data_IF_448603392394
#
_entry.id   IF_448603392394
#
_cell.length_a   1.000
_cell.length_b   1.000
_cell.length_c   1.000
_cell.angle_alpha   90.00
_cell.angle_beta   90.00
_cell.angle_gamma   90.00
#
_symmetry.space_group_name_H-M   'P 1'
#
loop_
_entity.id
_entity.type
_entity.pdbx_description
1 polymer ?
#
# COMPACT_ATOMS: atom_id res chain seq x y z
N UNK A 1 -22.22 -0.85 -22.77
CA UNK A 1 -21.10 -0.53 -21.78
C UNK A 1 -20.04 -0.62 -22.86
N UNK A 2 -18.50 0.13 -22.37
CA UNK A 2 -17.54 -0.21 -23.28
C UNK A 2 -16.40 -0.83 -22.54
N UNK A 3 -16.45 -1.91 -21.26
CA UNK A 3 -16.13 -2.81 -20.34
C UNK A 3 -16.73 -4.30 -20.43
N UNK A 4 -15.78 -5.17 -20.30
CA UNK A 4 -16.12 -6.27 -19.82
C UNK A 4 -15.25 -7.06 -18.57
N UNK A 5 -15.85 -7.36 -17.48
CA UNK A 5 -14.77 -7.83 -16.27
C UNK A 5 -14.63 -9.77 -16.68
N UNK A 6 -13.23 -10.08 -16.71
CA UNK A 6 -13.33 -11.21 -17.07
C UNK A 6 -12.90 -12.00 -15.82
N UNK A 7 -13.37 -13.09 -15.17
CA UNK A 7 -12.66 -14.11 -13.90
C UNK A 7 -12.23 -14.91 -14.46
N UNK A 8 -11.08 -15.67 -13.53
CA UNK A 8 -10.37 -17.24 -13.55
C UNK A 8 -9.24 -17.15 -14.63
N UNK A 9 -9.00 -16.50 -15.12
CA UNK A 9 -7.52 -15.84 -15.85
C UNK A 9 -6.73 -16.78 -15.53
N UNK A 10 -5.96 -17.32 -16.56
CA UNK A 10 -4.82 -18.17 -16.57
C UNK A 10 -3.70 -17.07 -15.99
N UNK A 11 -3.39 -17.28 -15.04
CA UNK A 11 -2.02 -15.79 -14.30
C UNK A 11 -0.81 -16.73 -14.62
N UNK A 12 0.39 -15.45 -14.99
CA UNK A 12 1.69 -15.79 -15.18
C UNK A 12 1.87 -16.23 -17.05
N UNK A 13 0.90 -16.15 -17.82
CA UNK A 13 1.10 -16.59 -19.14
C UNK A 13 0.18 -15.94 -20.03
N UNK A 14 1.00 -15.55 -21.16
CA UNK A 14 0.48 -14.76 -22.11
C UNK A 14 -1.06 -15.20 -22.66
N UNK A 15 -2.14 -14.57 -22.84
CA UNK A 15 -3.51 -14.65 -22.68
C UNK A 15 -3.87 -13.93 -24.31
N UNK A 16 -4.62 -14.48 -24.95
CA UNK A 16 -5.42 -13.66 -26.36
C UNK A 16 -6.73 -13.52 -26.00
N UNK A 17 -7.40 -12.36 -26.30
CA UNK A 17 -9.07 -11.84 -26.52
C UNK A 17 -9.19 -11.55 -27.47
N UNK A 18 -10.12 -11.77 -27.91
CA UNK A 18 -10.94 -11.16 -29.00
C UNK A 18 -11.71 -10.53 -28.90
N UNK A 19 -12.28 -9.13 -29.54
CA UNK A 19 -13.38 -8.39 -29.32
C UNK A 19 -14.15 -8.34 -31.04
N UNK A 20 -15.07 -8.60 -30.52
CA UNK A 20 -15.97 -8.55 -31.74
C UNK A 20 -17.00 -7.05 -31.68
N UNK A 21 -17.31 -7.05 -32.77
CA UNK A 21 -17.95 -5.46 -32.93
C UNK A 21 -19.18 -5.51 -33.58
N UNK A 22 -20.35 -5.99 -34.20
CA UNK A 22 -21.63 -6.10 -35.10
C UNK A 22 -21.46 -4.82 -35.58
N UNK A 23 -21.97 -4.15 -36.89
CA UNK A 23 -22.74 -3.10 -36.92
C UNK A 23 -23.13 -3.14 -38.43
N UNK A 24 -24.24 -3.05 -38.86
CA UNK A 24 -25.17 -3.20 -39.89
C UNK A 24 -25.10 -4.84 -40.48
N UNK A 25 -25.23 -5.81 -39.58
CA UNK A 25 -25.17 -7.26 -39.76
C UNK A 25 -23.64 -7.65 -39.77
N UNK A 26 -22.96 -6.80 -39.69
CA UNK A 26 -21.43 -7.16 -40.59
C UNK A 26 -20.44 -7.22 -39.18
N UNK A 27 -19.53 -8.21 -38.86
CA UNK A 27 -19.51 -8.74 -37.44
C UNK A 27 -18.09 -8.44 -38.17
N UNK A 28 -16.65 -7.06 -36.83
CA UNK A 28 -15.47 -6.93 -37.12
C UNK A 28 -15.03 -7.56 -36.01
N UNK A 29 -13.82 -7.75 -35.63
CA UNK A 29 -13.53 -8.17 -34.84
C UNK A 29 -11.68 -6.89 -34.76
N UNK A 30 -11.28 -7.10 -33.51
CA UNK A 30 -9.43 -7.09 -32.97
C UNK A 30 -9.16 -7.92 -32.19
N UNK A 31 -7.81 -8.01 -32.53
CA UNK A 31 -7.44 -9.16 -31.51
C UNK A 31 -6.29 -8.06 -30.35
N UNK A 32 -5.98 -8.51 -29.15
CA UNK A 32 -5.54 -8.19 -28.19
C UNK A 32 -4.32 -9.49 -27.45
N UNK A 33 -3.07 -9.18 -26.78
CA UNK A 33 -2.21 -9.89 -25.80
C UNK A 33 -2.08 -9.07 -24.74
N UNK A 34 -2.50 -9.87 -23.57
CA UNK A 34 -2.27 -9.83 -22.50
C UNK A 34 -1.65 -10.67 -21.49
N UNK A 35 -0.71 -10.32 -20.29
CA UNK A 35 -0.64 -11.30 -19.25
C UNK A 35 -1.30 -10.90 -18.19
N UNK A 36 -2.26 -11.95 -17.68
CA UNK A 36 -2.96 -11.62 -16.40
C UNK A 36 -1.34 -11.87 -15.22
N UNK A 37 -1.61 -11.22 -14.16
CA UNK A 37 -0.95 -10.89 -13.06
C UNK A 37 -0.73 -12.32 -12.46
N UNK A 38 0.57 -13.20 -12.81
CA UNK A 38 0.54 -14.62 -11.70
C UNK A 38 1.03 -13.82 -10.16
N UNK A 39 0.77 -14.66 -9.66
CA UNK A 39 0.40 -14.32 -7.74
C UNK A 39 -0.59 -14.14 -7.03
N UNK A 40 -0.95 -14.59 -5.83
CA UNK A 40 -1.98 -14.57 -5.20
C UNK A 40 -2.05 -12.58 -5.34
N UNK A 41 -3.24 -11.53 -5.84
CA UNK A 41 -2.86 -10.34 -5.85
C UNK A 41 -2.43 -10.04 -4.41
N UNK A 42 -1.14 -8.74 -4.35
CA UNK A 42 -0.63 -7.98 -3.41
C UNK A 42 -1.94 -7.50 -3.29
N UNK A 43 -2.46 -7.63 -1.54
CA UNK A 43 -4.13 -7.20 -1.35
C UNK A 43 -3.24 -6.31 0.05
N UNK A 44 -2.33 -6.08 0.45
CA UNK A 44 -1.39 -5.54 1.30
C UNK A 44 0.20 -5.14 1.03
N UNK A 45 1.03 -3.96 1.96
CA UNK A 45 1.78 -3.66 1.42
C UNK A 45 2.86 -4.46 2.62
N UNK A 46 3.77 -4.69 2.17
CA UNK A 46 4.93 -5.53 3.41
C UNK A 46 6.30 -3.78 3.85
N UNK A 47 6.19 -3.54 5.00
CA UNK A 47 7.55 -2.93 5.83
C UNK A 47 8.73 -3.37 5.10
N UNK A 48 9.49 -2.23 4.29
CA UNK A 48 10.50 -2.77 4.38
C UNK A 48 11.67 -1.72 5.06
N UNK A 49 11.58 -0.97 5.54
CA UNK A 49 12.53 0.16 6.56
C UNK A 49 11.51 0.55 6.96
N UNK A 50 11.70 1.24 8.80
CA UNK A 50 12.94 -0.14 9.41
C UNK A 50 12.42 -2.12 9.56
N UNK A 51 13.48 -2.09 9.22
CA UNK A 51 13.29 -3.98 9.09
C UNK A 51 12.58 -4.13 10.59
N UNK A 52 11.52 -5.54 10.32
CA UNK A 52 11.06 -5.55 11.48
C UNK A 52 12.20 -6.22 12.73
N UNK A 53 11.84 -5.36 14.07
CA UNK A 53 12.66 -6.15 14.95
C UNK A 53 14.28 -4.75 14.75
N UNK A 54 14.32 -3.96 13.97
CA UNK A 54 15.87 -3.10 13.85
C UNK A 54 15.43 -2.02 15.01
N UNK A 55 16.66 -2.05 15.63
CA UNK A 55 17.33 -1.09 16.44
C UNK A 55 17.58 -0.34 15.98
N UNK A 56 18.12 0.92 16.55
CA UNK A 56 18.95 2.53 16.59
C UNK A 56 18.23 2.95 15.23
N UNK A 57 16.96 2.98 15.03
CA UNK A 57 16.43 3.61 14.37
C UNK A 57 16.46 4.80 14.88
N UNK A 58 16.94 6.03 13.25
CA UNK A 58 16.67 7.63 13.50
C UNK A 58 14.92 8.26 13.31
N UNK A 59 15.07 8.81 14.53
CA UNK A 59 13.38 9.50 14.64
C UNK A 59 13.58 10.73 13.68
N UNK A 60 14.14 10.73 12.21
CA UNK A 60 14.13 11.54 10.94
C UNK A 60 14.60 10.55 9.82
N UNK A 61 14.58 9.12 10.16
CA UNK A 61 14.57 8.19 9.07
C UNK A 61 13.19 8.00 8.12
N UNK A 62 13.56 7.09 7.09
CA UNK A 62 12.08 7.15 6.84
C UNK A 62 11.33 5.30 7.00
N UNK A 63 10.14 5.47 7.07
CA UNK A 63 9.38 4.27 6.96
C UNK A 63 9.08 4.21 5.33
N UNK A 64 9.58 2.69 5.06
CA UNK A 64 9.36 2.39 3.60
C UNK A 64 8.73 0.95 3.29
N UNK A 65 8.33 1.44 2.33
CA UNK A 65 6.93 -0.03 2.17
C UNK A 65 6.97 -0.75 0.66
N UNK A 66 6.47 -1.46 0.04
CA UNK A 66 6.26 -2.12 -1.27
C UNK A 66 5.01 -1.22 -1.80
N UNK A 67 5.04 -1.02 -2.97
CA UNK A 67 4.15 -0.52 -4.00
C UNK A 67 3.07 -1.87 -3.88
N UNK A 68 1.92 -1.40 -3.98
CA UNK A 68 0.60 -2.60 -4.32
C UNK A 68 -0.27 -2.25 -5.20
N UNK A 69 -0.37 -3.17 -6.20
CA UNK A 69 -1.18 -2.38 -7.40
C UNK A 69 -2.59 -2.56 -6.84
N UNK A 70 -3.42 -1.26 -7.64
CA UNK A 70 -4.56 -0.92 -7.43
C UNK A 70 -4.70 -0.52 -6.05
N UNK A 71 -3.83 -0.28 -5.30
CA UNK A 71 -3.96 0.47 -3.96
C UNK A 71 -4.71 1.92 -3.71
N UNK A 72 -6.10 1.35 -3.55
CA UNK A 72 -6.66 2.95 -3.30
C UNK A 72 -6.29 3.78 -2.46
N UNK A 73 -5.43 3.75 -1.19
CA UNK A 73 -5.05 3.73 -0.40
C UNK A 73 -4.12 3.42 0.81
N UNK A 74 -3.37 4.21 0.86
CA UNK A 74 -2.26 3.51 2.43
C UNK A 74 -2.56 4.38 3.57
N UNK A 75 -1.92 4.14 4.67
CA UNK A 75 -2.24 4.70 6.09
C UNK A 75 -1.06 4.03 6.57
N UNK A 76 -0.25 4.90 7.34
CA UNK A 76 0.82 4.55 8.42
C UNK A 76 0.44 4.92 9.54
N UNK A 77 0.72 4.15 10.69
CA UNK A 77 0.42 4.23 12.64
C UNK A 77 1.86 3.67 12.82
N UNK A 78 1.80 4.69 13.91
CA UNK A 78 2.95 4.62 14.53
C UNK A 78 2.40 4.42 16.33
N UNK A 79 2.65 3.31 17.12
CA UNK A 79 2.02 3.71 18.37
C UNK A 79 3.31 3.39 19.43
N UNK A 80 3.11 3.40 20.76
CA UNK A 80 3.73 3.08 22.08
C UNK A 80 2.80 1.82 21.81
N UNK A 81 1.77 1.16 21.70
CA UNK A 81 1.46 -0.39 21.85
C UNK A 81 0.95 -0.37 20.37
N UNK A 82 0.45 -2.31 19.70
CA UNK A 82 0.45 -2.33 18.68
C UNK A 82 -0.99 -1.83 18.34
N UNK A 83 -0.96 -1.68 17.10
CA UNK A 83 -2.16 -0.93 16.40
C UNK A 83 -2.14 0.52 16.91
N UNK A 84 -1.82 0.73 17.75
CA UNK A 84 -2.24 2.49 17.89
C UNK A 84 -1.60 3.50 17.17
N UNK A 85 -1.91 4.87 16.96
CA UNK A 85 -1.11 5.96 16.35
C UNK A 85 -1.36 7.16 16.78
N UNK A 86 -0.78 6.60 18.11
CA UNK A 86 -0.66 8.06 19.17
C UNK A 86 1.26 8.95 19.10
N UNK A 87 1.50 7.86 18.14
CA UNK A 87 3.11 8.78 17.77
C UNK A 87 3.24 9.17 16.48
N UNK A 88 3.00 8.47 15.42
CA UNK A 88 2.52 8.61 14.08
C UNK A 88 1.24 8.90 13.65
N UNK A 89 0.49 9.59 12.69
CA UNK A 89 -0.90 9.33 12.06
C UNK A 89 -0.96 10.03 10.62
N UNK A 90 -0.58 9.20 9.81
CA UNK A 90 -0.22 9.47 8.39
C UNK A 90 -0.82 10.25 8.01
N UNK A 91 -2.61 10.22 8.08
CA UNK A 91 -4.06 10.34 7.40
C UNK A 91 -3.82 8.95 7.00
N UNK A 92 -5.06 9.28 5.56
CA UNK A 92 -5.00 8.19 4.60
C UNK A 92 -4.00 8.83 2.85
N UNK A 93 -3.23 8.37 2.77
CA UNK A 93 -1.91 8.72 1.88
C UNK A 93 -2.97 7.93 0.49
N UNK A 94 -3.24 9.25 -0.34
CA UNK A 94 -4.38 8.50 -1.37
C UNK A 94 -3.96 9.81 -3.01
N UNK A 95 -3.91 9.81 -3.96
CA UNK A 95 -4.86 10.50 -5.33
C UNK A 95 -5.37 11.47 -4.72
N UNK A 96 -5.54 12.67 -4.43
CA UNK A 96 -6.25 13.89 -4.03
C UNK A 96 -6.47 13.77 -2.70
N UNK A 97 -5.87 13.30 -1.58
CA UNK A 97 -5.89 13.53 -0.78
C UNK A 97 -4.12 13.73 0.02
N UNK A 98 -3.97 13.46 1.40
CA UNK A 98 -2.40 13.57 1.99
C UNK A 98 -1.36 12.85 1.20
N UNK A 99 -0.64 13.57 0.11
CA UNK A 99 0.37 12.61 -1.03
C UNK A 99 -0.41 11.90 -1.76
N UNK A 100 0.00 10.90 -2.67
CA UNK A 100 0.03 9.67 -3.58
C UNK A 100 -0.33 8.47 -3.46
N UNK A 101 -1.34 7.54 -3.57
CA UNK A 101 -1.09 6.14 -3.61
C UNK A 101 0.55 5.85 -4.41
N UNK A 102 0.85 6.08 -5.06
CA UNK A 102 2.52 6.09 -5.67
C UNK A 102 3.67 6.50 -4.60
N UNK A 103 3.32 6.90 -3.65
CA UNK A 103 4.20 6.99 -2.33
C UNK A 103 4.60 5.83 -1.58
N UNK A 104 5.87 5.21 -1.70
CA UNK A 104 6.07 4.21 -0.91
C UNK A 104 7.10 4.49 0.32
N UNK A 105 7.03 5.63 0.95
CA UNK A 105 7.37 6.12 2.03
C UNK A 105 7.09 7.13 2.78
N UNK A 106 7.20 7.41 3.94
CA UNK A 106 6.52 8.11 5.46
C UNK A 106 7.84 8.69 5.96
N UNK A 107 7.93 10.29 6.42
CA UNK A 107 9.07 10.53 6.94
C UNK A 107 9.00 10.57 8.55
N UNK A 108 9.40 9.57 9.56
CA UNK A 108 9.45 9.26 11.02
C UNK A 108 9.38 10.62 11.52
N UNK A 109 10.21 11.73 11.00
CA UNK A 109 10.22 13.44 11.56
C UNK A 109 8.38 13.87 11.60
N UNK A 110 7.52 13.36 10.19
CA UNK A 110 6.69 13.53 10.20
C UNK A 110 5.46 12.98 11.00
N UNK A 111 5.14 13.59 12.27
CA UNK A 111 3.71 13.06 12.72
C UNK A 111 2.28 12.95 11.98
N UNK A 112 2.20 13.46 11.26
CA UNK A 112 0.99 13.58 10.25
C UNK A 112 -0.12 14.16 11.18
N UNK A 113 -1.31 13.88 11.47
CA UNK A 113 -2.53 14.60 12.19
C UNK A 113 -2.54 14.42 13.91
N UNK A 114 -2.54 15.88 14.17
CA UNK A 114 -2.76 15.82 15.57
C UNK A 114 -3.94 14.74 15.94
N UNK A 115 -4.03 14.74 16.97
CA UNK A 115 -3.21 14.52 18.30
C UNK A 115 -1.83 14.03 17.96
N UNK A 116 -1.04 12.96 17.10
CA UNK A 116 -0.55 12.14 17.18
C UNK A 116 1.02 13.06 17.43
N UNK A 117 2.17 12.47 18.31
CA UNK A 117 2.93 13.78 18.92
C UNK A 117 4.23 13.24 18.84
N UNK A 118 4.42 12.39 17.60
CA UNK A 118 5.98 12.27 16.87
C UNK A 118 6.68 11.27 18.10
N UNK A 119 7.99 11.17 17.71
CA UNK A 119 9.00 10.09 18.48
C UNK A 119 9.61 10.75 19.55
N UNK A 120 9.40 12.30 19.58
CA UNK A 120 9.92 12.89 20.71
C UNK A 120 10.09 12.12 22.03
N UNK A 121 10.82 12.14 22.85
CA UNK A 121 11.14 11.38 24.47
C UNK A 121 10.77 9.81 23.91
N UNK A 122 11.23 9.40 22.88
CA UNK A 122 10.95 7.62 22.30
C UNK A 122 12.37 6.89 22.02
N UNK A 123 13.41 7.66 22.98
CA UNK A 123 14.70 7.43 22.45
C UNK A 123 14.96 5.79 23.25
N UNK A 124 15.82 5.17 22.61
CA UNK A 124 15.78 3.31 23.17
C UNK A 124 14.72 2.91 23.32
N UNK A 125 13.19 3.40 23.03
CA UNK A 125 12.18 2.83 23.39
C UNK A 125 11.56 1.78 21.88
N UNK A 126 10.90 0.99 22.46
CA UNK A 126 10.35 0.04 21.11
C UNK A 126 8.92 0.47 21.04
N UNK A 127 8.54 1.11 19.58
CA UNK A 127 7.75 1.43 18.85
C UNK A 127 6.99 0.38 17.76
N UNK A 128 5.29 0.26 17.61
CA UNK A 128 4.77 -0.47 16.82
C UNK A 128 4.13 0.28 15.77
N UNK A 129 4.63 -0.21 13.95
CA UNK A 129 4.27 0.52 13.05
C UNK A 129 3.27 -0.29 12.54
N UNK A 130 1.99 -0.06 12.06
CA UNK A 130 0.88 -0.53 11.53
C UNK A 130 0.99 0.18 9.95
N UNK A 131 0.97 -0.96 8.85
CA UNK A 131 0.85 -0.77 7.49
C UNK A 131 -0.35 -0.79 7.04
N UNK A 132 -1.56 0.24 6.52
CA UNK A 132 -2.53 0.00 6.05
C UNK A 132 -2.57 0.22 4.72
N UNK A 133 -3.59 -0.80 3.66
CA UNK A 133 -3.63 -0.60 2.71
C UNK A 133 -4.84 -0.84 2.05
N UNK A 134 -5.33 -0.10 1.34
CA UNK A 134 -6.87 -0.37 0.78
C UNK A 134 -6.36 -0.66 -0.77
N UNK A 135 -7.57 -2.23 -0.66
CA UNK A 135 -7.44 -2.59 -2.02
C UNK A 135 -8.92 -2.70 -2.33
N UNK A 136 -9.69 -2.88 -3.19
CA UNK A 136 -11.23 -2.88 -3.67
C UNK A 136 -11.92 -2.50 -2.19
N UNK A 137 -11.86 -1.09 -1.74
CA UNK A 137 -12.12 -0.94 -0.90
C UNK A 137 -12.37 -1.88 0.67
N UNK A 138 -11.22 -2.82 1.15
CA UNK A 138 -11.17 -3.42 2.03
C UNK A 138 -9.46 -3.10 2.48
N UNK A 139 -9.92 -2.96 3.60
CA UNK A 139 -8.55 -2.18 4.40
C UNK A 139 -7.94 -3.67 5.13
N UNK A 140 -6.45 -3.82 4.50
CA UNK A 140 -5.96 -4.64 4.83
C UNK A 140 -4.28 -4.21 5.75
N UNK A 141 -3.59 -5.15 6.83
CA UNK A 141 -2.65 -4.55 7.42
C UNK A 141 -1.30 -5.57 7.70
N UNK A 142 -0.37 -5.41 7.63
CA UNK A 142 0.62 -5.67 8.38
C UNK A 142 1.27 -5.11 9.40
N UNK A 143 1.80 -5.47 10.83
CA UNK A 143 2.35 -4.83 11.76
C UNK A 143 3.99 -5.27 11.80
N UNK A 144 4.75 -4.26 11.82
CA UNK A 144 6.45 -4.53 11.94
C UNK A 144 6.62 -3.42 13.77
N UNK A 145 7.44 -4.05 14.04
CA UNK A 145 8.37 -2.86 15.26
C UNK A 145 9.33 -2.70 15.17
N UNK A 146 9.89 -1.16 15.92
CA UNK A 146 11.26 -0.97 15.61
C UNK A 146 12.03 -0.56 17.12
N UNK A 147 13.13 -0.52 17.18
CA UNK A 147 13.58 0.87 18.62
C UNK A 147 14.48 1.74 18.31
N UNK A 148 13.79 2.74 18.56
CA UNK A 148 14.27 4.14 18.46
C UNK A 148 16.28 4.06 18.79
N UNK A 149 16.98 4.80 18.17
CA UNK A 149 18.75 5.44 18.45
C UNK A 149 17.85 5.90 19.98
N UNK A 150 18.93 5.80 20.77
CA UNK A 150 19.09 6.22 22.23
C UNK A 150 19.63 7.86 22.18
#
# INVERSE_FOLDING_TARGET
GTSYQAYGLPAGQLLYARLWTKKADVWRYIDITFTAASGAPMLKATVIAPANGATGVSPTGLIQWTGVPNAQKYYVYVGSTVGAKDLIDSEEICDGCTNSTTATSWSLANAGKSPALGLGGKAGQKVYLRMWTMVGGIWRSVDSSFTMAP
#
